data_IF_724409224744
#
_entry.id   IF_724409224744
#
_cell.length_a   1.000
_cell.length_b   1.000
_cell.length_c   1.000
_cell.angle_alpha   90.00
_cell.angle_beta   90.00
_cell.angle_gamma   90.00
#
_symmetry.space_group_name_H-M   'P 1'
#
loop_
_entity.id
_entity.type
_entity.pdbx_description
1 polymer ?
#
# COMPACT_ATOMS: atom_id res chain seq x y z
N UNK A 1 15.60 -9.18 10.80
CA UNK A 1 14.46 -9.13 11.27
C UNK A 1 14.14 -7.47 11.63
N UNK A 2 13.50 -7.17 10.12
CA UNK A 2 12.99 -5.54 10.29
C UNK A 2 11.92 -5.22 11.54
N UNK A 3 11.54 -5.02 12.46
CA UNK A 3 10.86 -4.16 13.53
C UNK A 3 10.47 -3.44 12.87
N UNK A 4 9.17 -3.39 12.35
CA UNK A 4 8.14 -2.83 12.24
C UNK A 4 7.42 -1.79 13.46
N UNK A 5 8.02 -0.54 13.49
CA UNK A 5 7.52 0.46 14.57
C UNK A 5 6.56 0.99 13.89
N UNK A 6 5.37 0.24 14.53
CA UNK A 6 4.01 0.62 14.19
C UNK A 6 3.81 1.36 15.48
N UNK A 7 4.03 2.89 15.02
CA UNK A 7 3.57 3.64 15.88
C UNK A 7 1.75 3.65 15.92
N UNK A 8 1.63 3.48 17.23
CA UNK A 8 0.00 2.84 17.95
C UNK A 8 -0.88 4.40 17.87
N UNK A 9 -1.73 4.13 16.97
CA UNK A 9 -2.95 5.34 16.93
C UNK A 9 -3.26 5.83 18.00
N UNK A 10 -3.11 6.47 18.96
CA UNK A 10 -4.04 6.93 19.90
C UNK A 10 -5.20 7.29 19.79
N UNK A 11 -5.64 8.54 18.83
CA UNK A 11 -6.43 9.09 18.56
C UNK A 11 -6.59 9.00 17.19
N UNK A 12 -7.89 9.03 16.50
CA UNK A 12 -8.27 9.11 15.23
C UNK A 12 -7.74 10.24 14.38
N UNK A 13 -7.62 10.60 13.34
CA UNK A 13 -7.22 11.31 12.02
C UNK A 13 -8.36 11.80 11.64
N UNK A 14 -9.55 11.52 11.66
CA UNK A 14 -11.08 12.24 11.04
C UNK A 14 -11.65 12.83 12.33
N UNK A 15 -12.33 11.64 13.16
CA UNK A 15 -12.80 12.39 14.45
C UNK A 15 -11.85 12.93 15.88
N UNK A 16 -10.97 12.38 15.73
CA UNK A 16 -9.90 12.74 16.96
C UNK A 16 -10.59 12.00 18.28
N UNK A 17 -11.31 10.89 17.97
CA UNK A 17 -11.77 10.10 19.41
C UNK A 17 -10.98 9.24 19.68
N UNK A 18 -10.94 8.70 20.88
CA UNK A 18 -9.55 7.81 21.18
C UNK A 18 -9.90 6.37 20.64
N UNK A 19 -8.76 6.09 19.76
CA UNK A 19 -8.68 4.51 19.19
C UNK A 19 -8.26 3.33 20.11
N UNK A 20 -9.18 2.05 20.16
CA UNK A 20 -8.45 0.99 21.00
C UNK A 20 -6.84 0.60 20.25
N UNK A 21 -6.31 -0.45 20.59
CA UNK A 21 -5.00 -0.55 20.25
C UNK A 21 -4.79 -1.73 19.01
N UNK A 22 -4.47 -1.28 18.18
CA UNK A 22 -4.23 -2.52 16.97
C UNK A 22 -5.45 -2.22 15.83
N UNK A 23 -6.67 -0.64 16.13
CA UNK A 23 -7.93 -1.25 15.14
C UNK A 23 -7.32 -0.72 14.35
N UNK A 24 -8.51 -1.38 13.22
CA UNK A 24 -7.98 -1.24 11.97
C UNK A 24 -9.33 0.05 11.24
N UNK A 25 -10.15 0.07 12.37
CA UNK A 25 -10.95 1.32 11.57
C UNK A 25 -11.45 1.68 13.03
N UNK A 26 -11.96 3.62 12.93
CA UNK A 26 -12.66 4.09 13.96
C UNK A 26 -14.06 3.58 14.35
N UNK A 27 -14.39 3.09 15.73
CA UNK A 27 -15.45 3.06 16.44
C UNK A 27 -16.69 3.74 16.13
N UNK A 28 -16.34 5.31 16.16
CA UNK A 28 -17.12 6.69 15.99
C UNK A 28 -17.33 7.00 14.65
N UNK A 29 -16.59 7.03 13.90
CA UNK A 29 -16.51 7.49 12.47
C UNK A 29 -16.37 6.45 11.87
N UNK A 30 -16.41 5.33 11.74
CA UNK A 30 -16.28 4.48 10.72
C UNK A 30 -14.71 4.42 9.81
N UNK A 31 -13.94 5.41 9.76
CA UNK A 31 -12.66 5.68 8.83
C UNK A 31 -11.51 4.68 9.50
N UNK A 32 -11.02 4.55 8.04
CA UNK A 32 -9.88 3.65 8.14
C UNK A 32 -8.66 4.53 8.91
N UNK A 33 -8.06 3.46 10.18
CA UNK A 33 -6.69 4.03 10.74
C UNK A 33 -5.80 4.28 9.23
N UNK A 34 -4.20 5.38 10.26
CA UNK A 34 -3.64 5.47 8.95
C UNK A 34 -2.87 4.48 8.89
N UNK A 35 -2.70 3.13 10.26
CA UNK A 35 -1.94 1.54 9.70
C UNK A 35 -2.27 1.08 8.71
N UNK A 36 -4.08 0.52 8.58
CA UNK A 36 -4.43 0.43 7.65
C UNK A 36 -4.51 0.94 6.60
N UNK A 37 -4.11 1.98 5.91
CA UNK A 37 -4.44 2.92 4.98
C UNK A 37 -2.63 3.12 4.34
N UNK A 38 -1.90 2.68 5.15
CA UNK A 38 -0.24 2.49 4.55
C UNK A 38 -0.28 1.13 3.97
N UNK A 39 -0.82 0.10 4.79
CA UNK A 39 -0.59 -1.64 4.69
C UNK A 39 -1.40 -1.14 3.06
N UNK A 40 -2.67 -0.84 3.00
CA UNK A 40 -3.23 -1.11 1.49
C UNK A 40 -2.29 0.03 0.59
N UNK A 41 -1.71 0.98 0.92
CA UNK A 41 -0.92 1.66 -0.12
C UNK A 41 0.57 0.86 -0.19
N UNK A 42 0.85 0.52 0.30
CA UNK A 42 1.98 -0.35 0.41
C UNK A 42 1.72 -1.65 -0.64
N UNK A 43 0.94 -2.62 -0.64
CA UNK A 43 1.02 -3.90 -1.23
C UNK A 43 0.44 -2.96 -2.30
N UNK A 44 -0.52 -2.28 -2.83
CA UNK A 44 -0.62 -1.95 -4.32
C UNK A 44 0.37 -1.10 -4.93
N UNK A 45 1.51 -0.14 -4.35
CA UNK A 45 2.84 0.13 -4.34
C UNK A 45 3.51 -1.34 -5.32
N UNK A 46 3.50 -1.87 -4.42
CA UNK A 46 4.44 -3.57 -4.95
C UNK A 46 3.16 -3.93 -5.90
N UNK A 47 2.09 -4.16 -6.35
CA UNK A 47 1.49 -4.43 -7.24
C UNK A 47 1.89 -3.77 -8.41
N UNK A 48 1.60 -2.33 -8.55
CA UNK A 48 2.04 -1.25 -9.22
C UNK A 48 3.49 -1.88 -10.06
N UNK A 49 4.41 -1.54 -9.32
CA UNK A 49 5.71 -1.96 -9.58
C UNK A 49 5.71 -3.60 -10.25
N UNK A 50 5.23 -4.69 -9.87
CA UNK A 50 5.14 -5.50 -10.48
C UNK A 50 4.84 -5.69 -11.78
N UNK A 51 3.41 -4.97 -12.08
CA UNK A 51 3.13 -4.81 -13.56
C UNK A 51 4.23 -3.93 -14.26
N UNK A 52 4.37 -2.94 -14.24
CA UNK A 52 4.92 -2.49 -14.37
C UNK A 52 6.24 -3.08 -15.09
N UNK A 53 7.23 -3.49 -14.69
CA UNK A 53 8.35 -4.34 -14.57
C UNK A 53 7.94 -5.66 -15.54
N UNK A 54 7.27 -5.76 -15.37
CA UNK A 54 6.43 -7.07 -16.64
C UNK A 54 6.02 -6.23 -17.58
N UNK A 55 5.50 -5.60 -17.80
CA UNK A 55 5.08 -4.64 -18.89
C UNK A 55 6.24 -4.48 -19.72
N UNK A 56 7.36 -3.50 -19.20
CA UNK A 56 8.26 -3.14 -19.35
C UNK A 56 9.39 -4.28 -20.07
N UNK A 57 9.58 -5.55 -19.34
CA UNK A 57 10.55 -6.43 -20.01
C UNK A 57 9.28 -6.83 -21.65
N UNK A 58 7.97 -7.09 -21.17
CA UNK A 58 7.77 -7.94 -22.67
C UNK A 58 7.30 -6.92 -23.42
N UNK A 59 7.23 -5.71 -23.47
CA UNK A 59 7.99 -4.31 -24.32
C UNK A 59 9.27 -4.33 -24.83
N UNK A 60 10.17 -4.53 -23.69
CA UNK A 60 11.53 -4.68 -24.65
C UNK A 60 11.36 -5.73 -25.36
N UNK A 61 11.07 -7.36 -25.43
CA UNK A 61 11.23 -8.54 -26.25
C UNK A 61 10.60 -8.03 -27.57
N UNK A 62 9.21 -7.53 -27.24
CA UNK A 62 8.59 -7.07 -28.86
C UNK A 62 8.96 -6.26 -29.89
N UNK A 63 9.64 -5.13 -28.79
CA UNK A 63 11.00 -4.36 -29.59
C UNK A 63 11.95 -4.99 -30.58
N UNK A 64 12.57 -5.69 -29.82
CA UNK A 64 13.69 -6.76 -30.69
C UNK A 64 13.13 -7.46 -31.66
N UNK A 65 11.83 -8.13 -31.03
CA UNK A 65 11.22 -9.55 -32.17
C UNK A 65 10.78 -8.18 -33.60
N UNK A 66 10.93 -7.18 -33.23
CA UNK A 66 10.05 -5.89 -34.26
C UNK A 66 11.06 -5.94 -35.41
N UNK A 67 12.34 -5.08 -34.85
CA UNK A 67 13.84 -4.88 -35.12
C UNK A 67 14.18 -5.94 -35.95
N UNK A 68 14.17 -7.25 -35.40
CA UNK A 68 15.23 -8.29 -36.13
C UNK A 68 14.09 -8.85 -37.03
N UNK A 69 13.28 -8.31 -37.80
CA UNK A 69 12.07 -8.63 -38.85
C UNK A 69 12.98 -8.12 -40.02
#
# INVERSE_FOLDING_TARGET
MATAIQTEQTNCDSCQSPLPAGAAYCDKCGERTRKAKRLVRLSLRVEIVFFILVTLIVMGFAGVFYFQK
#
